data_IF_949871880462
#
_entry.id   IF_949871880462
#
_cell.length_a   1.000
_cell.length_b   1.000
_cell.length_c   1.000
_cell.angle_alpha   90.00
_cell.angle_beta   90.00
_cell.angle_gamma   90.00
#
_symmetry.space_group_name_H-M   'P 1'
#
loop_
_entity.id
_entity.type
_entity.pdbx_description
1 polymer ?
#
# COMPACT_ATOMS: atom_id res chain seq x y z
N UNK A 1 -12.35 5.89 -12.69
CA UNK A 1 -11.81 5.59 -11.36
C UNK A 1 -11.55 4.37 -10.81
N UNK A 2 -12.28 3.50 -11.18
CA UNK A 2 -11.93 2.11 -10.65
C UNK A 2 -11.18 1.31 -11.60
N UNK A 3 -10.96 1.77 -13.06
CA UNK A 3 -9.88 0.86 -14.09
C UNK A 3 -8.60 1.56 -13.26
N UNK A 4 -8.83 3.03 -12.84
CA UNK A 4 -7.15 3.67 -12.50
C UNK A 4 -7.11 3.27 -10.89
N UNK A 5 -7.48 2.89 -10.06
CA UNK A 5 -7.45 2.19 -9.10
C UNK A 5 -7.11 0.34 -9.20
N UNK A 6 -7.43 0.02 -9.92
CA UNK A 6 -7.03 -1.39 -10.69
C UNK A 6 -5.57 -1.37 -11.04
N UNK A 7 -5.40 -0.41 -11.76
CA UNK A 7 -3.88 -0.03 -12.37
C UNK A 7 -2.93 0.22 -11.64
N UNK A 8 -3.57 0.88 -10.40
CA UNK A 8 -2.14 1.25 -9.40
C UNK A 8 -1.92 0.31 -8.52
N UNK A 9 -3.01 -0.81 -8.83
CA UNK A 9 -2.48 -1.98 -7.39
C UNK A 9 -1.92 -2.78 -8.43
N UNK A 10 -2.11 -3.18 -9.70
CA UNK A 10 -1.35 -3.83 -10.67
C UNK A 10 -0.29 -3.80 -11.03
N UNK A 11 0.45 -2.52 -11.20
CA UNK A 11 1.49 -1.37 -10.78
C UNK A 11 2.47 -2.03 -9.93
N UNK A 12 1.64 -1.36 -8.29
CA UNK A 12 2.19 -1.54 -7.82
C UNK A 12 2.46 -2.34 -6.81
N UNK A 13 1.42 -3.61 -7.22
CA UNK A 13 1.36 -5.47 -6.75
C UNK A 13 2.48 -5.46 -7.12
N UNK A 14 2.93 -5.63 -8.79
CA UNK A 14 3.94 -7.04 -9.40
C UNK A 14 5.29 -5.70 -9.32
N UNK A 15 5.52 -4.80 -8.60
CA UNK A 15 6.84 -4.03 -8.25
C UNK A 15 7.23 -4.60 -6.83
N UNK A 16 6.29 -4.55 -5.64
CA UNK A 16 6.28 -5.45 -4.57
C UNK A 16 6.47 -7.03 -4.68
N UNK A 17 5.75 -7.66 -5.77
CA UNK A 17 6.47 -8.99 -5.61
C UNK A 17 7.47 -8.97 -6.27
N UNK A 18 8.20 -8.48 -7.52
CA UNK A 18 9.52 -8.61 -8.05
C UNK A 18 10.40 -8.41 -6.68
N UNK A 19 10.11 -7.26 -6.28
CA UNK A 19 11.22 -6.19 -4.75
C UNK A 19 11.46 -7.32 -3.46
N UNK A 20 10.11 -8.57 -3.19
CA UNK A 20 10.02 -9.21 -2.54
C UNK A 20 11.08 -10.62 -2.60
N UNK A 21 11.15 -11.04 -3.79
CA UNK A 21 11.87 -11.82 -4.61
C UNK A 21 13.29 -11.54 -4.72
N UNK A 22 13.54 -10.10 -5.08
CA UNK A 22 15.10 -9.69 -5.29
C UNK A 22 15.32 -9.03 -4.21
N UNK A 23 15.02 -8.83 -2.93
CA UNK A 23 15.40 -8.02 -2.02
C UNK A 23 16.91 -8.68 -1.25
N UNK A 24 17.00 -9.94 -1.48
CA UNK A 24 18.56 -10.67 -0.91
C UNK A 24 19.44 -10.70 -1.55
N UNK A 25 19.53 -10.35 -3.43
CA UNK A 25 19.66 -10.19 -4.61
C UNK A 25 20.14 -9.02 -4.30
N UNK A 26 19.42 -7.87 -3.98
CA UNK A 26 19.65 -6.29 -4.04
C UNK A 26 20.69 -6.09 -3.28
N UNK A 27 20.46 -6.59 -1.65
CA UNK A 27 21.53 -6.32 -0.79
C UNK A 27 22.83 -7.08 -0.58
N UNK A 28 22.70 -7.97 -1.28
CA UNK A 28 24.21 -9.02 -1.52
C UNK A 28 24.91 -7.89 -2.46
N UNK A 29 24.23 -7.38 -4.00
CA UNK A 29 24.64 -6.45 -4.97
C UNK A 29 25.55 -5.43 -4.27
N UNK A 30 24.38 -4.56 -3.65
CA UNK A 30 24.64 -3.18 -3.40
C UNK A 30 25.29 -3.39 -2.41
N UNK A 31 25.20 -4.56 -0.91
CA UNK A 31 26.31 -4.26 -0.05
C UNK A 31 27.63 -5.81 -0.02
N UNK A 32 28.08 -6.36 -0.78
CA UNK A 32 28.50 -7.13 -1.33
C UNK A 32 29.89 -7.25 0.04
N UNK A 33 30.67 -5.93 0.26
CA UNK A 33 31.24 -5.45 1.26
C UNK A 33 31.17 -5.48 2.38
N UNK A 34 29.50 -5.78 2.52
CA UNK A 34 29.16 -5.48 3.83
C UNK A 34 27.85 -6.38 4.41
N UNK A 35 28.38 -7.25 4.71
CA UNK A 35 27.33 -8.34 5.31
C UNK A 35 26.46 -7.96 6.50
N UNK A 36 27.04 -7.32 6.70
CA UNK A 36 26.25 -6.73 8.14
C UNK A 36 24.47 -5.82 7.66
N UNK A 37 24.79 -5.43 7.07
CA UNK A 37 23.03 -4.60 6.48
C UNK A 37 22.70 -6.00 5.24
N UNK A 38 22.75 -7.24 5.01
CA UNK A 38 22.27 -8.19 4.50
C UNK A 38 20.85 -8.60 5.41
N UNK A 39 21.27 -8.65 6.76
CA UNK A 39 19.63 -8.32 7.70
C UNK A 39 18.70 -7.37 7.44
N UNK A 40 19.05 -6.30 6.55
CA UNK A 40 18.02 -5.47 6.20
C UNK A 40 17.17 -6.03 4.69
N UNK A 41 17.15 -7.03 4.27
CA UNK A 41 16.65 -7.65 3.02
C UNK A 41 15.02 -8.11 3.80
N UNK A 42 14.92 -9.08 4.49
CA UNK A 42 13.40 -8.68 5.04
C UNK A 42 12.69 -7.77 5.60
N UNK A 43 13.50 -6.17 5.55
CA UNK A 43 12.62 -5.25 6.03
C UNK A 43 11.94 -4.46 4.74
N UNK A 44 12.68 -4.17 4.02
CA UNK A 44 12.69 -4.12 2.53
C UNK A 44 11.43 -5.03 1.66
N UNK A 45 11.30 -6.33 2.03
CA UNK A 45 10.57 -7.32 1.57
C UNK A 45 9.17 -6.57 1.84
N UNK A 46 9.71 -6.29 3.18
CA UNK A 46 8.14 -6.03 4.31
C UNK A 46 7.63 -4.44 3.77
N UNK A 47 8.45 -3.80 3.48
CA UNK A 47 8.34 -2.05 3.32
C UNK A 47 7.25 -2.36 1.80
N UNK A 48 8.06 -2.69 0.58
CA UNK A 48 7.57 -2.56 -0.37
C UNK A 48 6.43 -2.48 -1.04
N UNK A 49 5.57 -3.28 0.27
CA UNK A 49 3.84 -3.48 0.00
C UNK A 49 3.18 -2.52 0.54
N UNK A 50 3.95 -1.52 1.06
CA UNK A 50 3.26 -0.22 1.41
C UNK A 50 2.98 0.66 0.42
N UNK A 51 3.73 0.53 -0.72
CA UNK A 51 3.47 0.88 -1.80
C UNK A 51 2.09 0.85 -2.56
N UNK A 52 1.90 -0.19 -2.55
CA UNK A 52 0.53 -0.88 -3.23
C UNK A 52 -0.47 0.29 -2.48
N UNK A 53 -0.32 0.78 -1.18
CA UNK A 53 -1.45 1.82 -0.30
C UNK A 53 -0.67 3.02 -0.62
N UNK A 54 0.12 3.64 -0.97
CA UNK A 54 0.76 4.74 -1.46
C UNK A 54 0.04 5.42 -2.27
N UNK A 55 0.74 4.47 -3.89
CA UNK A 55 -0.16 4.38 -5.00
C UNK A 55 -1.83 4.50 -4.72
N UNK A 56 -2.12 3.69 -4.46
CA UNK A 56 -4.09 3.40 -3.73
C UNK A 56 -4.25 4.56 -3.12
N UNK A 57 -3.62 5.71 -2.75
CA UNK A 57 -3.88 6.66 -1.46
C UNK A 57 -3.93 8.32 -2.66
N UNK A 58 -2.66 7.80 -3.18
CA UNK A 58 -2.29 9.23 -4.47
C UNK A 58 -3.45 8.84 -5.13
N UNK A 59 -3.70 8.12 -5.86
CA UNK A 59 -5.15 8.18 -6.56
C UNK A 59 -6.41 8.60 -6.14
N UNK A 60 -6.40 8.47 -4.62
CA UNK A 60 -7.55 8.70 -4.42
C UNK A 60 -7.67 10.20 -3.27
N UNK A 61 -6.71 10.71 -3.03
CA UNK A 61 -6.24 11.90 -3.17
C UNK A 61 -6.48 12.85 -4.37
N UNK A 62 -6.09 12.48 -5.03
CA UNK A 62 -6.46 13.62 -6.62
C UNK A 62 -7.94 13.74 -6.62
N UNK A 63 -8.77 12.47 -6.60
CA UNK A 63 -10.58 12.68 -6.27
C UNK A 63 -10.88 13.78 -5.16
N UNK A 64 -9.76 13.49 -3.76
CA UNK A 64 -10.83 14.51 -2.52
C UNK A 64 -10.52 15.44 -3.13
N UNK A 65 -9.48 16.22 -3.89
CA UNK A 65 -9.05 17.17 -3.85
C UNK A 65 -10.00 17.66 -5.16
N UNK A 66 -10.38 16.92 -6.54
CA UNK A 66 -11.71 17.33 -7.26
C UNK A 66 -12.67 17.69 -6.87
N UNK A 67 -13.01 17.17 -5.98
CA UNK A 67 -14.95 17.14 -5.13
C UNK A 67 -14.13 17.85 -3.38
N UNK A 68 -13.80 19.02 -3.48
CA UNK A 68 -13.48 19.92 -2.47
C UNK A 68 -13.30 19.01 -1.61
N UNK A 69 -13.04 18.21 -0.79
CA UNK A 69 -12.74 17.30 -0.08
C UNK A 69 -11.45 17.46 0.71
N UNK A 70 -10.64 18.34 0.66
CA UNK A 70 -9.01 18.32 0.70
C UNK A 70 -9.19 18.16 2.50
N UNK A 71 -9.48 18.72 3.23
CA UNK A 71 -10.06 18.54 4.65
C UNK A 71 -10.06 16.93 5.34
N UNK A 72 -10.34 16.23 4.32
CA UNK A 72 -10.59 14.85 4.65
C UNK A 72 -9.29 14.22 3.79
N UNK A 73 -8.29 14.52 3.36
CA UNK A 73 -6.87 14.57 2.81
C UNK A 73 -6.59 14.59 4.07
N UNK A 74 -6.39 15.35 4.50
CA UNK A 74 -5.36 16.08 5.39
C UNK A 74 -5.68 14.99 7.16
N UNK A 75 -7.43 14.90 7.54
CA UNK A 75 -7.67 13.82 8.09
C UNK A 75 -7.06 12.71 8.07
N UNK A 76 -6.77 12.24 6.76
CA UNK A 76 -6.43 10.91 6.37
C UNK A 76 -4.79 10.59 6.55
N UNK A 77 -4.21 11.55 6.50
CA UNK A 77 -3.31 11.71 6.86
C UNK A 77 -2.42 11.75 8.24
N UNK A 78 -3.10 12.78 8.57
CA UNK A 78 -2.87 12.67 10.06
C UNK A 78 -3.48 11.21 11.06
N UNK A 79 -4.51 10.86 10.57
CA UNK A 79 -4.87 9.52 11.06
C UNK A 79 -3.53 8.17 11.18
N UNK A 80 -2.81 8.23 9.37
CA UNK A 80 -2.14 7.29 9.20
C UNK A 80 -0.59 7.62 9.76
N UNK A 81 -0.46 9.16 10.50
CA UNK A 81 0.79 9.30 10.96
C UNK A 81 0.87 9.00 12.37
N UNK A 82 -0.41 9.24 13.10
CA UNK A 82 -0.58 8.89 14.37
C UNK A 82 -0.79 7.38 14.37
N UNK A 83 -1.54 6.50 13.55
CA UNK A 83 -1.03 5.23 13.84
C UNK A 83 0.23 4.35 13.26
N UNK A 84 1.05 5.60 12.21
CA UNK A 84 2.69 5.11 12.03
C UNK A 84 3.37 5.07 13.44
N UNK A 85 3.26 5.92 14.52
CA UNK A 85 3.86 6.35 15.89
C UNK A 85 3.55 5.50 16.46
N UNK A 86 2.36 5.15 17.01
CA UNK A 86 1.57 4.24 17.90
C UNK A 86 2.12 2.87 17.56
N UNK A 87 1.98 2.39 16.22
CA UNK A 87 2.75 1.21 15.75
C UNK A 87 4.21 0.98 16.02
N UNK A 88 5.31 2.22 15.84
CA UNK A 88 6.47 1.64 15.69
C UNK A 88 6.92 1.37 17.37
N UNK A 89 6.13 2.53 17.90
CA UNK A 89 6.56 2.21 19.66
C UNK A 89 5.99 1.22 20.25
N UNK A 90 4.82 0.39 19.36
CA UNK A 90 4.83 -1.14 19.72
C UNK A 90 5.78 -1.96 18.78
N UNK A 91 5.67 -1.96 17.85
CA UNK A 91 6.27 -3.05 16.99
C UNK A 91 7.95 -3.08 17.14
N UNK A 92 8.35 -2.10 17.13
CA UNK A 92 10.00 -1.65 17.36
C UNK A 92 10.51 -2.48 17.92
N UNK A 93 10.26 -2.04 19.28
CA UNK A 93 10.72 -3.50 20.61
C UNK A 93 10.91 -4.79 20.71
N UNK A 94 9.68 -5.22 19.96
CA UNK A 94 9.49 -6.44 19.52
C UNK A 94 10.46 -7.24 18.13
N UNK A 95 10.33 -6.52 17.11
CA UNK A 95 10.68 -7.25 15.61
C UNK A 95 11.57 -6.05 15.29
N UNK A 96 12.35 -5.39 16.03
CA UNK A 96 13.53 -4.35 15.44
C UNK A 96 13.10 -3.72 14.05
N UNK A 97 14.01 -3.87 13.00
CA UNK A 97 13.53 -3.60 11.97
C UNK A 97 13.01 -3.88 11.20
N UNK A 98 12.39 -4.94 11.22
CA UNK A 98 11.23 -5.46 10.57
C UNK A 98 9.63 -5.02 11.29
N UNK A 99 9.69 -5.07 12.35
CA UNK A 99 8.83 -3.53 13.25
C UNK A 99 8.48 -2.56 12.79
N UNK A 100 9.78 -1.68 11.96
CA UNK A 100 9.02 -0.54 11.68
C UNK A 100 8.87 -0.70 10.16
N UNK A 101 9.19 -1.19 9.23
CA UNK A 101 8.94 -1.50 8.16
C UNK A 101 7.09 -2.20 8.21
N UNK A 102 7.02 -2.82 8.91
CA UNK A 102 5.18 -3.48 9.34
C UNK A 102 4.72 -2.38 9.96
N UNK A 103 5.15 -1.64 10.48
CA UNK A 103 4.40 -0.38 11.11
C UNK A 103 4.08 0.47 10.07
N UNK A 104 5.01 0.81 9.35
CA UNK A 104 4.50 1.60 7.77
C UNK A 104 3.98 1.11 7.18
N UNK A 105 3.69 -0.25 6.53
CA UNK A 105 2.89 -0.61 5.78
C UNK A 105 1.77 -0.63 6.49
N UNK A 106 0.97 -0.93 7.95
CA UNK A 106 -0.15 -0.98 8.28
C UNK A 106 -0.49 0.69 8.28
N UNK A 107 0.39 1.66 8.74
CA UNK A 107 -0.17 2.94 9.03
C UNK A 107 -0.46 3.78 7.36
N UNK A 108 0.47 3.05 6.34
CA UNK A 108 -0.24 3.28 4.69
C UNK A 108 -1.75 2.35 4.91
N UNK A 109 -1.47 1.31 5.13
CA UNK A 109 -3.17 0.94 4.70
C UNK A 109 -4.69 1.78 5.77
N UNK A 110 -4.05 2.00 6.78
CA UNK A 110 -4.90 2.82 7.85
C UNK A 110 -5.31 4.11 7.33
N UNK A 111 -3.80 4.47 6.62
CA UNK A 111 -4.44 6.25 6.11
C UNK A 111 -5.21 5.63 5.18
N UNK A 112 -5.11 5.03 4.13
CA UNK A 112 -5.63 4.85 2.32
C UNK A 112 -7.31 4.73 2.66
N UNK A 113 -7.65 3.99 3.70
CA UNK A 113 -8.90 3.44 4.39
C UNK A 113 -10.01 4.12 5.24
N UNK A 114 -8.78 4.79 6.02
CA UNK A 114 -9.73 5.00 7.03
C UNK A 114 -10.90 6.44 6.47
N UNK A 115 -10.72 6.80 5.10
CA UNK A 115 -11.78 7.47 4.19
C UNK A 115 -12.99 6.27 3.82
N UNK A 116 -13.20 5.12 4.27
CA UNK A 116 -14.35 4.07 4.85
C UNK A 116 -15.28 4.31 5.66
N UNK A 117 -14.72 5.32 7.18
CA UNK A 117 -15.52 5.90 8.35
C UNK A 117 -15.82 7.04 7.98
N UNK A 118 -16.02 7.57 6.89
CA UNK A 118 -16.24 8.85 6.85
C UNK A 118 -17.70 8.32 5.61
N UNK A 119 -18.96 8.84 6.22
CA UNK A 119 -20.10 8.39 5.00
C UNK A 119 -19.80 9.56 3.92
N UNK A 120 -19.55 10.32 3.67
CA UNK A 120 -19.08 10.86 2.86
C UNK A 120 -18.20 10.11 1.69
N UNK A 121 -17.47 9.47 2.24
CA UNK A 121 -16.52 9.18 1.15
C UNK A 121 -16.49 7.50 1.16
N UNK A 122 -17.49 6.53 1.74
CA UNK A 122 -17.37 5.61 1.75
C UNK A 122 -17.32 4.54 0.42
N UNK A 123 -18.51 4.90 -0.17
CA UNK A 123 -18.84 4.55 -1.56
C UNK A 123 -17.15 4.35 -2.62
N UNK A 124 -16.68 5.60 -2.16
CA UNK A 124 -15.39 5.74 -3.05
C UNK A 124 -14.14 4.35 -2.21
N UNK A 125 -14.28 4.63 -1.08
CA UNK A 125 -13.49 3.39 -0.06
C UNK A 125 -13.90 2.18 -0.53
N UNK A 126 -15.21 1.68 -0.82
CA UNK A 126 -15.10 0.82 -1.62
C UNK A 126 -14.89 0.27 -2.87
N UNK A 127 -15.17 1.16 -3.32
CA UNK A 127 -14.41 1.08 -4.73
C UNK A 127 -12.96 0.82 -4.91
N UNK A 128 -12.01 1.53 -4.04
CA UNK A 128 -10.60 1.04 -3.55
C UNK A 128 -10.04 -0.23 -2.84
N UNK A 129 -11.30 -0.86 -2.24
CA UNK A 129 -11.51 -2.17 -1.65
C UNK A 129 -11.46 -3.34 -2.62
N UNK A 130 -12.46 -2.85 -3.41
CA UNK A 130 -12.91 -3.94 -4.66
C UNK A 130 -11.96 -3.88 -5.87
N UNK A 131 -10.50 -2.90 -6.00
CA UNK A 131 -9.38 -2.92 -6.69
C UNK A 131 -8.41 -3.74 -6.17
N UNK A 132 -8.31 -3.60 -4.69
CA UNK A 132 -7.45 -5.17 -4.41
C UNK A 132 -7.57 -5.98 -4.87
N UNK A 133 -9.09 -6.53 -4.96
CA UNK A 133 -9.29 -7.88 -5.29
C UNK A 133 -9.01 -8.13 -7.19
N UNK A 134 -8.86 -7.18 -7.77
CA UNK A 134 -8.81 -6.81 -9.50
C UNK A 134 -10.22 -6.84 -10.00
N UNK A 135 -11.03 -6.90 -9.26
CA UNK A 135 -12.39 -7.15 -9.70
C UNK A 135 -13.10 -7.18 -11.13
N UNK A 136 -12.69 -6.30 -11.62
CA UNK A 136 -12.96 -5.57 -12.80
C UNK A 136 -12.55 -6.32 -13.97
N UNK A 137 -11.26 -6.41 -13.28
CA UNK A 137 -10.23 -6.74 -14.79
C UNK A 137 -10.88 -8.49 -14.40
N UNK A 138 -10.80 -9.12 -13.53
CA UNK A 138 -11.43 -10.73 -13.47
C UNK A 138 -12.75 -11.01 -14.28
N UNK A 139 -13.74 -10.02 -13.69
CA UNK A 139 -15.02 -10.15 -14.13
C UNK A 139 -14.82 -10.13 -16.02
N UNK A 140 -14.07 -9.51 -16.48
CA UNK A 140 -13.87 -8.66 -18.05
C UNK A 140 -13.40 -9.86 -18.59
N UNK A 141 -12.16 -10.57 -18.23
CA UNK A 141 -11.45 -11.68 -18.46
C UNK A 141 -12.48 -13.78 -18.83
N UNK A 142 -13.48 -13.63 -17.56
CA UNK A 142 -14.22 -14.36 -17.23
C UNK A 142 -15.84 -14.32 -18.37
N UNK A 143 -15.55 -13.11 -18.34
CA UNK A 143 -16.92 -12.59 -19.76
C UNK A 143 -16.45 -13.36 -21.01
N UNK A 144 -15.05 -12.71 -21.35
CA UNK A 144 -14.79 -12.91 -22.65
C UNK A 144 -14.23 -14.75 -22.82
N UNK A 145 -13.97 -15.81 -21.46
CA UNK A 145 -13.77 -16.88 -21.82
C UNK A 145 -15.50 -17.54 -22.28
N UNK A 146 -16.55 -16.84 -21.29
CA UNK A 146 -17.94 -17.44 -21.66
C UNK A 146 -18.33 -17.40 -22.93
N UNK A 147 -17.63 -16.49 -23.88
CA UNK A 147 -18.20 -15.92 -25.08
C UNK A 147 -17.36 -16.75 -26.55
N UNK A 148 -16.44 -17.58 -25.97
CA UNK A 148 -15.64 -18.57 -27.25
C UNK A 148 -15.93 -19.76 -27.23
#
# INVERSE_FOLDING_TARGET
LQQLYELMVLISGSIALIITFAAPTIYQLLYYNRPEFHSGAPALAIHIWAGVFVFLGTASGQYLIAENLTRISFLRTAVGAVANILLNLWLLPRYGMNGAALATLLAYFISTFSILLIPKTRQHGFSMLKALILWNTLSTLARKSVKK
#
